data_IF_899873447103
#
_entry.id   IF_899873447103
#
_cell.length_a   1.000
_cell.length_b   1.000
_cell.length_c   1.000
_cell.angle_alpha   90.00
_cell.angle_beta   90.00
_cell.angle_gamma   90.00
#
_symmetry.space_group_name_H-M   'P 1'
#
loop_
_entity.id
_entity.type
_entity.pdbx_description
1 polymer ?
#
# COMPACT_ATOMS: atom_id res chain seq x y z
N UNK A 1 17.08 25.10 -21.81
CA UNK A 1 16.59 25.15 -20.99
C UNK A 1 17.58 25.54 -19.81
N UNK A 2 16.57 26.34 -19.04
CA UNK A 2 17.27 26.62 -17.55
C UNK A 2 17.07 25.44 -16.96
N UNK A 3 17.74 25.25 -15.40
CA UNK A 3 17.03 24.14 -14.67
C UNK A 3 15.49 24.86 -14.04
N UNK A 4 15.10 26.10 -13.57
CA UNK A 4 14.14 26.18 -13.45
C UNK A 4 12.98 26.46 -14.85
N UNK A 5 13.83 26.95 -15.91
CA UNK A 5 12.44 26.01 -17.02
C UNK A 5 11.45 24.48 -17.11
N UNK A 6 13.32 23.72 -16.94
CA UNK A 6 13.25 22.25 -17.03
C UNK A 6 12.19 22.03 -15.74
N UNK A 7 12.38 22.30 -14.28
CA UNK A 7 11.21 21.98 -13.77
C UNK A 7 10.00 22.70 -13.46
N UNK A 8 9.92 23.42 -14.41
CA UNK A 8 8.26 24.10 -14.57
C UNK A 8 7.96 23.08 -15.76
N UNK A 9 8.26 22.50 -16.77
CA UNK A 9 8.10 21.87 -17.48
C UNK A 9 7.82 19.97 -17.09
N UNK A 10 8.69 19.81 -16.29
CA UNK A 10 8.62 18.82 -15.65
C UNK A 10 7.14 18.46 -14.84
N UNK A 11 6.61 19.92 -14.06
CA UNK A 11 5.78 19.51 -13.37
C UNK A 11 4.52 19.89 -14.23
N UNK A 12 4.43 20.89 -15.45
CA UNK A 12 3.09 20.31 -16.23
C UNK A 12 2.91 19.57 -17.22
N UNK A 13 4.24 18.88 -17.49
CA UNK A 13 4.01 17.53 -18.36
C UNK A 13 3.73 16.01 -17.04
N UNK A 14 3.98 16.08 -15.51
CA UNK A 14 3.10 14.92 -14.82
C UNK A 14 2.12 15.63 -14.36
N UNK A 15 1.47 16.47 -14.80
CA UNK A 15 -0.06 16.76 -14.92
C UNK A 15 -0.41 16.18 -15.64
N UNK A 16 0.18 15.51 -16.91
CA UNK A 16 -1.15 15.49 -18.34
C UNK A 16 -1.17 13.96 -17.78
N UNK A 17 -2.35 13.02 -17.98
CA UNK A 17 -3.11 11.99 -18.54
C UNK A 17 -1.86 11.27 -19.43
N UNK A 18 -1.02 10.14 -18.81
CA UNK A 18 -0.26 9.55 -19.66
C UNK A 18 -1.05 8.53 -20.92
N UNK A 19 -0.80 8.55 -21.63
CA UNK A 19 -1.40 8.07 -22.89
C UNK A 19 -0.64 6.66 -23.52
N UNK A 20 -1.80 5.34 -23.16
CA UNK A 20 -0.97 4.49 -23.41
C UNK A 20 -1.26 3.67 -24.80
N UNK A 21 -1.60 4.67 -25.83
CA UNK A 21 -1.79 4.08 -27.18
C UNK A 21 -0.65 3.89 -28.00
N UNK A 22 0.89 4.03 -27.62
CA UNK A 22 1.56 3.77 -28.73
C UNK A 22 2.25 2.98 -26.76
N UNK A 23 2.08 2.39 -25.79
CA UNK A 23 2.60 1.77 -25.07
C UNK A 23 2.44 0.08 -25.25
N UNK A 24 3.61 -0.55 -25.37
CA UNK A 24 3.44 -2.26 -25.62
C UNK A 24 3.27 -3.00 -23.93
N UNK A 25 1.81 -2.93 -24.07
CA UNK A 25 1.61 -3.79 -23.02
C UNK A 25 1.56 -5.12 -22.66
N UNK A 26 2.38 -5.94 -22.16
CA UNK A 26 2.78 -7.28 -22.25
C UNK A 26 1.76 -7.51 -21.70
N UNK A 27 0.71 -9.15 -21.82
CA UNK A 27 0.12 -9.76 -21.18
C UNK A 27 1.36 -10.40 -20.55
N UNK A 28 0.40 -10.56 -19.24
CA UNK A 28 1.28 -11.51 -17.95
C UNK A 28 0.94 -13.36 -18.45
N UNK A 29 2.18 -13.99 -18.25
CA UNK A 29 2.54 -15.19 -18.79
C UNK A 29 1.55 -16.31 -17.55
N UNK A 30 1.84 -15.80 -16.75
CA UNK A 30 0.81 -16.37 -15.21
C UNK A 30 0.04 -15.43 -14.97
N UNK A 31 -0.89 -15.98 -14.01
CA UNK A 31 -1.49 -14.83 -13.06
C UNK A 31 -1.76 -15.79 -11.61
N UNK A 32 -1.11 -15.55 -10.34
CA UNK A 32 -1.20 -16.16 -9.50
C UNK A 32 -3.18 -15.32 -8.37
N UNK A 33 -3.59 -16.26 -8.22
CA UNK A 33 -5.01 -16.56 -7.30
C UNK A 33 -4.95 -16.15 -5.70
N UNK A 34 -5.50 -15.39 -5.11
CA UNK A 34 -5.36 -15.06 -3.83
C UNK A 34 -4.89 -16.14 -3.04
N UNK A 35 -5.96 -17.02 -3.43
CA UNK A 35 -6.36 -18.60 -2.67
C UNK A 35 -5.33 -19.55 -3.18
N UNK A 36 -4.14 -19.53 -4.05
CA UNK A 36 -3.32 -20.84 -4.15
C UNK A 36 -2.13 -20.89 -2.99
N UNK A 37 -1.98 -22.01 -2.96
CA UNK A 37 -1.38 -22.79 -1.55
C UNK A 37 -0.01 -22.26 -1.63
N UNK A 38 0.85 -22.19 -0.94
CA UNK A 38 2.14 -21.82 -0.73
C UNK A 38 3.17 -22.30 -1.29
N UNK A 39 2.60 -23.87 -1.46
CA UNK A 39 2.98 -25.04 -2.06
C UNK A 39 3.31 -24.91 -3.63
N UNK A 40 2.05 -24.60 -4.07
CA UNK A 40 1.47 -24.93 -5.66
C UNK A 40 2.24 -23.43 -6.09
N UNK A 41 2.52 -22.36 -5.35
CA UNK A 41 3.03 -20.91 -5.82
C UNK A 41 4.87 -21.61 -6.06
N UNK A 42 5.40 -22.44 -5.06
CA UNK A 42 6.73 -22.81 -5.37
C UNK A 42 6.78 -23.67 -6.50
N UNK A 43 6.01 -24.49 -6.73
CA UNK A 43 5.96 -25.51 -8.09
C UNK A 43 6.05 -24.23 -9.17
N UNK A 44 4.67 -23.05 -9.01
CA UNK A 44 5.09 -22.63 -10.37
C UNK A 44 6.07 -21.72 -10.73
N UNK A 45 6.74 -20.91 -9.65
CA UNK A 45 7.87 -20.04 -9.57
C UNK A 45 9.09 -20.91 -10.21
N UNK A 46 9.02 -22.22 -9.99
CA UNK A 46 10.35 -23.39 -10.26
C UNK A 46 10.20 -23.46 -11.37
N UNK A 47 8.55 -23.72 -12.01
CA UNK A 47 8.36 -24.62 -13.34
C UNK A 47 8.76 -22.96 -14.27
N UNK A 48 8.19 -22.20 -13.96
CA UNK A 48 7.98 -20.62 -15.43
C UNK A 48 9.64 -20.25 -15.10
N UNK A 49 10.47 -20.50 -13.87
CA UNK A 49 11.32 -20.09 -13.87
C UNK A 49 11.81 -18.21 -13.49
N UNK A 50 10.78 -17.72 -12.89
CA UNK A 50 10.21 -16.16 -12.39
C UNK A 50 10.70 -15.82 -11.25
N UNK A 51 11.43 -14.54 -11.24
CA UNK A 51 11.45 -13.54 -9.92
C UNK A 51 9.83 -13.09 -8.82
N UNK A 52 9.45 -12.42 -10.19
CA UNK A 52 8.16 -12.35 -9.39
C UNK A 52 6.90 -12.15 -10.08
N UNK A 53 5.77 -12.16 -9.53
CA UNK A 53 4.99 -12.80 -9.96
C UNK A 53 3.50 -11.67 -9.17
N UNK A 54 2.25 -11.42 -10.17
CA UNK A 54 1.53 -10.46 -9.88
C UNK A 54 -0.15 -11.61 -9.37
N UNK A 55 -0.63 -10.82 -8.11
CA UNK A 55 -1.18 -11.29 -7.26
C UNK A 55 -2.36 -10.73 -8.01
N UNK A 56 -4.09 -11.60 -7.76
CA UNK A 56 -5.03 -11.15 -8.46
C UNK A 56 -6.13 -11.63 -7.88
N UNK A 57 -7.54 -11.19 -7.35
CA UNK A 57 -8.55 -11.26 -7.15
C UNK A 57 -9.68 -11.01 -7.98
N UNK A 58 -10.58 -11.51 -8.56
CA UNK A 58 -11.26 -11.15 -9.74
C UNK A 58 -10.21 -9.97 -10.58
N UNK A 59 -9.57 -10.55 -11.47
CA UNK A 59 -8.68 -9.17 -12.02
C UNK A 59 -8.55 -7.79 -11.60
N UNK A 60 -8.62 -8.18 -9.45
CA UNK A 60 -7.70 -6.49 -9.82
C UNK A 60 -6.49 -7.16 -9.24
N UNK A 61 -5.32 -6.61 -9.02
CA UNK A 61 -4.28 -6.48 -8.72
C UNK A 61 -4.38 -6.34 -6.95
N UNK A 62 -3.96 -7.03 -5.96
CA UNK A 62 -3.90 -7.64 -4.58
C UNK A 62 -2.45 -7.64 -4.20
N UNK A 63 -1.36 -7.61 -5.07
CA UNK A 63 0.04 -7.66 -4.83
C UNK A 63 1.01 -7.99 -5.95
N UNK A 64 2.28 -8.40 -4.76
CA UNK A 64 3.57 -9.11 -5.98
C UNK A 64 4.27 -10.27 -4.87
N UNK A 65 4.41 -11.13 -5.43
CA UNK A 65 5.44 -11.88 -4.80
C UNK A 65 6.37 -12.25 -5.31
N UNK A 66 7.85 -12.40 -4.52
CA UNK A 66 9.03 -12.66 -4.77
C UNK A 66 9.56 -13.79 -4.37
N UNK A 67 10.45 -14.69 -4.81
CA UNK A 67 10.71 -15.75 -5.21
C UNK A 67 11.49 -15.74 -3.86
N UNK A 68 12.18 -14.68 -3.02
CA UNK A 68 12.72 -14.55 -1.70
C UNK A 68 11.89 -14.64 -0.72
N UNK A 69 11.06 -13.88 -1.17
CA UNK A 69 9.71 -13.89 -0.03
C UNK A 69 8.69 -15.30 0.48
N UNK A 70 8.78 -15.97 -0.66
CA UNK A 70 7.98 -16.95 -1.22
C UNK A 70 9.06 -18.52 -0.44
N UNK A 71 10.23 -18.20 -0.52
CA UNK A 71 11.36 -19.35 0.23
C UNK A 71 10.77 -18.69 1.59
N UNK A 72 11.09 -18.35 2.63
CA UNK A 72 10.89 -17.19 3.53
C UNK A 72 9.41 -17.35 3.93
N UNK A 73 8.54 -17.60 3.25
CA UNK A 73 7.36 -18.04 3.92
C UNK A 73 7.28 -19.12 4.10
N UNK A 74 7.44 -20.10 3.36
CA UNK A 74 7.96 -21.91 3.29
C UNK A 74 8.92 -22.11 4.68
N UNK A 75 9.84 -21.68 4.78
CA UNK A 75 10.39 -22.14 6.35
C UNK A 75 9.62 -21.77 7.27
N UNK A 76 9.00 -20.73 7.20
CA UNK A 76 8.32 -20.08 8.35
C UNK A 76 7.15 -20.92 8.55
N UNK A 77 6.00 -21.58 7.73
CA UNK A 77 5.12 -22.29 7.63
C UNK A 77 5.75 -23.57 8.38
N UNK A 78 6.88 -23.94 8.03
CA UNK A 78 7.36 -25.57 8.24
C UNK A 78 7.89 -25.34 9.53
N UNK A 79 8.17 -24.14 10.12
CA UNK A 79 8.52 -23.84 11.83
C UNK A 79 7.46 -23.73 12.32
N UNK A 80 6.23 -23.08 11.79
CA UNK A 80 5.16 -23.05 12.48
C UNK A 80 4.40 -21.86 13.18
N UNK A 81 5.85 -20.30 12.45
CA UNK A 81 5.90 -19.21 12.88
C UNK A 81 4.76 -18.62 11.71
N UNK A 82 4.06 -18.33 12.28
CA UNK A 82 3.12 -17.50 11.65
C UNK A 82 3.61 -15.88 11.80
N UNK A 83 3.87 -15.41 10.36
CA UNK A 83 3.53 -13.83 10.43
C UNK A 83 2.75 -13.21 10.70
N UNK A 84 2.39 -12.58 11.71
CA UNK A 84 1.30 -12.01 11.63
C UNK A 84 1.90 -10.51 10.66
N UNK A 85 2.05 -10.18 9.96
CA UNK A 85 2.52 -8.65 9.03
C UNK A 85 1.90 -7.81 10.00
N UNK A 86 2.22 -6.99 10.55
CA UNK A 86 1.52 -5.26 10.86
C UNK A 86 1.12 -4.74 9.69
N UNK A 87 -0.65 -4.56 9.33
CA UNK A 87 -1.11 -3.88 8.49
C UNK A 87 -0.60 -2.77 8.83
N UNK A 88 -0.21 -2.05 7.13
CA UNK A 88 -0.12 -1.12 7.40
C UNK A 88 -1.16 0.10 7.02
N UNK A 89 -2.01 0.24 8.64
CA UNK A 89 -3.16 1.22 8.03
C UNK A 89 -2.80 2.28 7.02
N UNK A 90 -2.92 2.52 6.14
CA UNK A 90 -3.44 3.79 5.75
C UNK A 90 -4.27 4.19 6.19
N UNK A 91 -4.05 5.27 6.99
CA UNK A 91 -5.07 6.60 7.48
C UNK A 91 -4.85 7.53 6.38
N UNK A 92 -6.52 7.16 5.59
CA UNK A 92 -6.44 8.32 4.87
C UNK A 92 -7.48 9.79 5.77
N UNK A 93 -6.02 10.04 5.82
CA UNK A 93 -6.76 11.67 6.73
C UNK A 93 -6.68 12.43 5.39
N UNK A 94 -8.55 12.30 4.80
CA UNK A 94 -9.01 13.55 4.35
C UNK A 94 -8.32 14.94 4.68
N UNK A 95 -7.15 15.61 4.12
CA UNK A 95 -6.80 16.83 4.67
C UNK A 95 -7.79 17.81 3.68
N UNK A 96 -9.10 18.29 3.45
CA UNK A 96 -9.69 18.73 2.95
C UNK A 96 -8.82 20.32 3.21
N UNK A 97 -8.48 20.96 2.18
CA UNK A 97 -7.16 22.04 2.00
C UNK A 97 -8.35 23.57 1.33
N UNK A 98 -8.59 24.01 2.55
CA UNK A 98 -9.02 25.53 2.77
C UNK A 98 -8.07 25.74 2.24
N UNK A 99 -8.39 27.06 0.77
CA UNK A 99 -7.39 27.56 0.18
C UNK A 99 -7.18 29.05 1.25
N UNK A 100 -7.08 29.61 2.46
CA UNK A 100 -6.86 30.65 3.05
C UNK A 100 -6.26 30.56 4.62
N UNK A 101 -5.36 30.58 4.39
CA UNK A 101 -4.14 29.94 5.71
C UNK A 101 -4.39 30.90 6.81
N UNK A 102 -5.27 30.54 8.02
CA UNK A 102 -5.96 30.44 9.33
C UNK A 102 -5.36 29.01 10.03
N UNK A 103 -4.21 29.37 11.29
CA UNK A 103 -4.78 27.89 12.06
C UNK A 103 -5.71 28.87 13.06
N UNK A 104 -7.29 27.90 13.10
CA UNK A 104 -8.02 28.33 14.23
C UNK A 104 -7.91 27.16 14.98
N UNK A 105 -7.04 27.39 16.31
CA UNK A 105 -6.87 26.74 17.68
C UNK A 105 -8.90 27.09 17.87
N UNK A 106 -9.23 25.94 18.75
CA UNK A 106 -10.36 25.86 19.18
C UNK A 106 -10.80 25.43 20.46
N UNK A 107 -11.26 25.71 21.32
CA UNK A 107 -10.32 26.09 23.08
C UNK A 107 -10.98 24.52 24.12
N UNK A 108 -10.00 25.28 24.85
CA UNK A 108 -10.01 24.06 26.62
C UNK A 108 -10.52 24.82 27.04
N UNK A 109 -11.53 23.85 27.44
CA UNK A 109 -12.49 24.00 28.98
C UNK A 109 -13.51 25.05 29.60
N UNK A 110 -14.33 24.91 29.91
CA UNK A 110 -14.12 25.31 31.86
C UNK A 110 -14.58 24.10 32.74
N UNK A 111 -13.91 23.79 33.68
CA UNK A 111 -14.35 23.18 34.95
C UNK A 111 -15.11 24.05 35.80
N UNK A 112 -15.92 22.94 36.77
CA UNK A 112 -16.66 23.04 37.63
C UNK A 112 -16.90 22.12 38.60
N UNK A 113 -16.35 22.43 39.72
CA UNK A 113 -16.31 21.79 41.16
C UNK A 113 -17.44 21.87 41.59
N UNK A 114 -17.83 20.51 42.73
CA UNK A 114 -17.63 20.99 43.83
C UNK A 114 -18.02 19.69 45.09
N UNK A 115 -17.62 19.43 45.73
CA UNK A 115 -17.35 18.71 46.92
C UNK A 115 -18.77 17.85 47.40
N UNK A 116 -18.92 16.74 48.06
CA UNK A 116 -18.68 16.05 49.40
C UNK A 116 -18.61 14.49 49.72
N UNK A 117 -17.30 14.71 50.35
CA UNK A 117 -17.53 13.05 51.54
C UNK A 117 -18.51 12.98 52.24
N UNK A 118 -19.05 12.16 51.96
CA UNK A 118 -19.46 10.74 54.06
C UNK A 118 -19.16 9.61 53.31
N UNK A 119 -19.03 8.76 54.41
CA UNK A 119 -18.59 7.66 54.92
C UNK A 119 -20.09 6.42 54.88
N UNK A 120 -19.71 5.23 54.73
CA UNK A 120 -20.97 4.47 55.19
C UNK A 120 -20.12 3.13 54.67
#
# INVERSE_FOLDING_TARGET
MSPEDQKKWEEEEMGQKVSFEQCHIDPAPFQLVERTSLLKVHSIFSLVGVNHAYVTAIGRLVGVVGLKELRKAIENSNSGIVQSQPHLSTSSTQQVLTPDGTPTETPSHPNSMSSTADKS
#
